data_IF_025325437012
#
_entry.id   IF_025325437012
#
_cell.length_a   1.000
_cell.length_b   1.000
_cell.length_c   1.000
_cell.angle_alpha   90.00
_cell.angle_beta   90.00
_cell.angle_gamma   90.00
#
_symmetry.space_group_name_H-M   'P 1'
#
loop_
_entity.id
_entity.type
_entity.pdbx_description
1 polymer ?
#
# COMPACT_ATOMS: atom_id res chain seq x y z
N UNK A 1 36.52 -3.15 25.68
CA UNK A 1 38.36 -3.45 24.76
C UNK A 1 38.19 -2.37 23.27
N UNK A 2 38.02 -1.28 22.92
CA UNK A 2 38.88 -0.34 23.09
C UNK A 2 38.11 0.53 22.47
N UNK A 3 38.53 1.95 23.42
CA UNK A 3 38.41 3.31 23.07
C UNK A 3 39.46 4.00 22.41
N UNK A 4 38.99 4.65 21.18
CA UNK A 4 39.75 5.76 20.61
C UNK A 4 38.95 7.37 20.62
N UNK A 5 39.27 8.26 21.32
CA UNK A 5 39.23 9.12 21.22
C UNK A 5 40.38 9.55 20.11
N UNK A 6 39.82 10.11 19.54
CA UNK A 6 41.19 11.23 18.89
C UNK A 6 40.56 12.98 18.31
N UNK A 7 40.85 14.04 18.95
CA UNK A 7 40.38 15.14 18.51
C UNK A 7 42.11 15.89 18.05
N UNK A 8 41.97 16.51 16.84
CA UNK A 8 42.95 17.37 16.35
C UNK A 8 41.74 18.27 15.54
N UNK A 9 41.56 19.23 16.12
CA UNK A 9 42.42 20.98 16.04
C UNK A 9 41.92 21.34 14.51
N UNK A 10 41.81 22.49 14.85
CA UNK A 10 41.77 23.45 13.90
C UNK A 10 43.09 24.11 12.86
N UNK A 11 42.99 24.22 11.61
CA UNK A 11 43.66 24.85 10.31
C UNK A 11 42.53 26.33 9.95
N UNK A 12 42.85 27.49 10.37
CA UNK A 12 42.04 28.45 9.49
C UNK A 12 43.09 28.67 8.56
N UNK A 13 42.72 28.77 7.19
CA UNK A 13 43.33 29.53 5.82
C UNK A 13 42.78 30.27 5.44
N UNK A 14 42.76 31.82 5.88
CA UNK A 14 42.20 32.73 5.46
C UNK A 14 42.90 33.03 3.65
N UNK A 15 42.63 32.33 2.78
CA UNK A 15 43.13 32.91 1.68
C UNK A 15 42.37 33.99 0.74
N UNK A 16 42.37 35.40 1.03
CA UNK A 16 42.30 36.27 0.43
C UNK A 16 43.02 36.43 -1.69
N UNK A 17 41.88 35.27 -2.34
CA UNK A 17 42.21 35.24 -3.59
C UNK A 17 40.84 36.64 -3.86
N UNK A 18 40.86 37.97 -4.21
CA UNK A 18 40.80 38.52 -5.34
C UNK A 18 40.27 38.26 -6.61
N UNK A 19 39.61 37.38 -7.29
CA UNK A 19 39.38 36.91 -8.30
C UNK A 19 37.76 36.51 -8.65
N UNK A 20 37.20 38.09 -9.02
CA UNK A 20 35.91 37.73 -9.13
C UNK A 20 35.59 37.45 -10.26
N UNK A 21 35.88 36.19 -10.59
CA UNK A 21 35.89 35.48 -11.93
C UNK A 21 35.54 34.09 -11.78
N UNK A 22 36.20 33.79 -10.99
CA UNK A 22 36.25 32.09 -10.54
C UNK A 22 35.20 31.80 -9.60
N UNK A 23 34.51 32.45 -9.01
CA UNK A 23 33.52 32.47 -8.12
C UNK A 23 32.12 32.33 -8.97
N UNK A 24 31.99 32.97 -9.91
CA UNK A 24 30.42 32.73 -10.87
C UNK A 24 30.71 31.41 -11.62
N UNK A 25 31.95 31.36 -11.58
CA UNK A 25 32.29 29.35 -12.88
C UNK A 25 31.85 28.32 -11.57
N UNK A 26 32.49 28.58 -10.35
CA UNK A 26 32.08 27.02 -9.08
C UNK A 26 30.31 27.51 -9.15
N UNK A 27 29.57 28.78 -9.08
CA UNK A 27 28.12 28.65 -8.81
C UNK A 27 27.77 28.16 -9.84
N UNK A 28 28.07 28.72 -11.19
CA UNK A 28 27.56 27.81 -12.34
C UNK A 28 27.20 26.26 -12.36
N UNK A 29 28.63 26.03 -11.82
CA UNK A 29 28.92 24.45 -11.93
C UNK A 29 27.56 23.93 -10.99
N UNK A 30 27.94 24.74 -10.01
CA UNK A 30 27.31 23.62 -8.73
C UNK A 30 25.68 23.48 -8.91
N UNK A 31 25.25 24.96 -9.69
CA UNK A 31 23.37 25.44 -9.61
C UNK A 31 23.10 24.42 -11.11
N UNK A 32 24.03 23.70 -12.14
CA UNK A 32 23.96 22.67 -13.03
C UNK A 32 24.08 21.28 -12.37
N UNK A 33 24.60 21.14 -11.34
CA UNK A 33 24.24 19.67 -11.07
C UNK A 33 23.86 19.57 -10.29
N UNK A 34 22.81 20.63 -9.20
CA UNK A 34 21.89 20.66 -8.18
C UNK A 34 20.43 20.82 -9.38
N UNK A 35 20.67 21.16 -10.32
CA UNK A 35 19.50 21.04 -11.68
C UNK A 35 19.30 19.72 -12.11
N UNK A 36 20.34 18.96 -12.34
CA UNK A 36 20.48 17.82 -13.03
C UNK A 36 19.87 16.74 -11.84
N UNK A 37 20.80 16.54 -10.48
CA UNK A 37 20.60 16.08 -9.65
C UNK A 37 18.57 15.96 -9.07
N UNK A 38 18.19 17.46 -9.36
CA UNK A 38 16.40 17.26 -9.16
C UNK A 38 16.02 16.98 -10.27
N UNK A 39 16.15 17.12 -11.60
CA UNK A 39 15.84 16.32 -12.90
C UNK A 39 15.32 14.78 -12.31
N UNK A 40 16.55 14.21 -11.87
CA UNK A 40 16.68 12.64 -11.45
C UNK A 40 16.26 12.53 -10.19
N UNK A 41 16.19 13.02 -9.37
CA UNK A 41 15.40 12.32 -8.04
C UNK A 41 13.60 12.92 -8.80
N UNK A 42 13.50 13.70 -9.32
CA UNK A 42 11.95 13.68 -10.04
C UNK A 42 11.65 12.47 -10.65
N UNK A 43 12.60 12.41 -11.76
CA UNK A 43 12.54 10.92 -13.17
C UNK A 43 11.97 9.91 -11.68
N UNK A 44 13.29 9.48 -11.17
CA UNK A 44 13.24 8.29 -10.20
C UNK A 44 11.68 8.05 -9.22
N UNK A 45 11.55 9.37 -8.70
CA UNK A 45 10.15 9.26 -8.32
C UNK A 45 8.82 9.25 -8.89
N UNK A 46 8.80 9.34 -10.08
CA UNK A 46 8.09 9.29 -11.08
C UNK A 46 7.90 7.49 -11.31
N UNK A 47 9.19 7.25 -11.72
CA UNK A 47 9.20 5.88 -12.06
C UNK A 47 9.25 4.81 -10.77
N UNK A 48 9.55 4.99 -9.87
CA UNK A 48 9.21 4.14 -8.25
C UNK A 48 7.63 4.34 -8.23
N UNK A 49 6.45 5.48 -8.86
CA UNK A 49 5.01 5.76 -8.92
C UNK A 49 4.56 4.75 -9.82
N UNK A 50 5.18 4.86 -10.71
CA UNK A 50 4.47 3.65 -12.19
C UNK A 50 4.51 2.08 -11.55
N UNK A 51 5.72 1.82 -10.95
CA UNK A 51 6.07 0.62 -10.23
C UNK A 51 4.83 0.17 -9.47
N UNK A 52 4.42 1.27 -8.31
CA UNK A 52 3.71 1.36 -7.25
C UNK A 52 2.56 0.94 -7.86
N UNK A 53 1.93 1.83 -8.63
CA UNK A 53 1.11 1.65 -9.47
C UNK A 53 0.61 0.78 -10.54
N UNK A 54 1.36 -0.30 -10.95
CA UNK A 54 1.05 -1.46 -11.57
C UNK A 54 1.11 -2.63 -10.28
N UNK A 55 2.08 -2.58 -9.47
CA UNK A 55 1.44 -3.25 -7.72
C UNK A 55 0.14 -2.86 -7.49
N UNK A 56 -0.47 -1.87 -7.65
CA UNK A 56 -1.40 -1.83 -7.01
C UNK A 56 -2.41 -2.07 -8.06
N UNK A 57 -2.70 -2.06 -8.93
CA UNK A 57 -3.86 -2.35 -9.94
C UNK A 57 -3.51 -4.34 -10.00
N UNK A 58 -2.77 -4.84 -9.94
CA UNK A 58 -2.26 -5.87 -10.09
C UNK A 58 -3.09 -6.58 -8.50
N UNK A 59 -2.65 -6.57 -7.29
CA UNK A 59 -3.24 -6.21 -5.67
C UNK A 59 -4.72 -6.09 -6.42
N UNK A 60 -5.56 -5.14 -6.92
CA UNK A 60 -7.01 -4.80 -6.80
C UNK A 60 -7.56 -5.92 -7.20
N UNK A 61 -6.61 -6.54 -8.72
CA UNK A 61 -7.62 -7.93 -9.22
C UNK A 61 -7.62 -8.52 -8.16
N UNK A 62 -6.22 -9.33 -8.26
CA UNK A 62 -6.40 -10.30 -6.82
C UNK A 62 -7.31 -9.95 -5.58
N UNK A 63 -7.33 -8.87 -5.26
CA UNK A 63 -8.60 -8.81 -4.33
C UNK A 63 -10.25 -9.00 -4.68
N UNK A 64 -10.34 -8.52 -5.89
CA UNK A 64 -12.02 -8.90 -6.46
C UNK A 64 -11.90 -10.57 -6.82
N UNK A 65 -10.96 -11.04 -7.34
CA UNK A 65 -10.55 -12.56 -7.85
C UNK A 65 -10.75 -13.25 -6.12
N UNK A 66 -10.77 -12.76 -5.28
CA UNK A 66 -10.32 -13.31 -3.64
C UNK A 66 -12.07 -13.31 -3.09
N UNK A 67 -12.32 -12.12 -3.36
CA UNK A 67 -14.02 -11.85 -3.01
C UNK A 67 -15.22 -12.10 -4.06
N UNK A 68 -14.35 -12.69 -5.17
CA UNK A 68 -15.83 -13.21 -5.80
C UNK A 68 -15.45 -14.92 -5.76
N UNK A 69 -14.32 -15.83 -5.57
CA UNK A 69 -14.26 -16.62 -4.66
C UNK A 69 -15.21 -16.48 -3.14
N UNK A 70 -14.79 -16.12 -2.20
CA UNK A 70 -15.10 -16.21 -1.17
C UNK A 70 -17.10 -16.29 -1.72
N UNK A 71 -17.41 -14.98 -2.01
CA UNK A 71 -19.07 -15.06 -2.65
C UNK A 71 -19.64 -16.49 -3.13
N UNK A 72 -18.97 -16.84 -4.33
CA UNK A 72 -18.99 -17.86 -5.18
C UNK A 72 -19.53 -19.19 -3.86
N UNK A 73 -18.18 -19.12 -3.51
CA UNK A 73 -18.23 -20.41 -2.24
C UNK A 73 -19.07 -20.52 -1.34
N UNK A 74 -19.75 -19.07 -0.76
CA UNK A 74 -20.95 -18.77 0.07
C UNK A 74 -22.13 -19.02 -0.46
N UNK A 75 -22.57 -18.99 -2.06
CA UNK A 75 -23.34 -19.32 -2.71
C UNK A 75 -23.57 -20.76 -2.53
N UNK A 76 -22.75 -21.68 -3.54
CA UNK A 76 -22.94 -22.98 -3.12
C UNK A 76 -23.01 -23.70 -2.11
N UNK A 77 -22.82 -23.14 -0.86
CA UNK A 77 -22.21 -23.94 0.53
C UNK A 77 -23.97 -23.71 1.47
N UNK A 78 -24.11 -22.54 0.62
CA UNK A 78 -25.44 -21.73 1.45
C UNK A 78 -26.84 -22.48 0.63
N UNK A 79 -26.84 -22.45 -0.88
CA UNK A 79 -27.89 -23.87 -1.10
C UNK A 79 -27.64 -25.25 -1.44
N UNK A 80 -26.71 -25.72 -0.75
CA UNK A 80 -26.28 -26.92 -0.14
C UNK A 80 -27.37 -27.06 1.23
N UNK A 81 -26.96 -26.16 1.83
CA UNK A 81 -27.34 -26.11 3.71
C UNK A 81 -29.01 -25.90 3.18
N UNK A 82 -29.55 -24.62 2.12
CA UNK A 82 -30.84 -24.53 2.51
C UNK A 82 -31.91 -26.18 2.00
N UNK A 83 -30.98 -26.64 0.99
CA UNK A 83 -31.57 -28.36 0.44
C UNK A 83 -31.83 -29.07 1.48
N UNK A 84 -30.29 -29.18 2.19
CA UNK A 84 -30.42 -30.26 3.17
C UNK A 84 -31.24 -29.85 4.08
N UNK A 85 -31.42 -28.58 4.87
CA UNK A 85 -32.90 -28.11 6.07
C UNK A 85 -33.79 -28.96 5.32
N UNK A 86 -34.25 -28.14 4.05
CA UNK A 86 -35.62 -28.51 3.62
C UNK A 86 -35.87 -30.32 3.25
N UNK A 87 -34.86 -30.65 3.18
CA UNK A 87 -34.76 -32.15 3.37
C UNK A 87 -35.07 -32.90 4.47
N UNK A 88 -34.20 -32.01 5.61
CA UNK A 88 -34.41 -32.43 6.77
C UNK A 88 -35.95 -32.38 7.09
N UNK A 89 -36.59 -31.14 6.98
CA UNK A 89 -37.51 -30.66 7.25
C UNK A 89 -38.89 -31.36 6.96
N UNK A 90 -38.73 -31.97 5.31
CA UNK A 90 -39.80 -32.95 5.16
C UNK A 90 -39.33 -34.11 5.44
N UNK A 91 -38.52 -34.93 5.82
CA UNK A 91 -38.03 -36.34 6.55
C UNK A 91 -38.72 -35.94 7.86
N UNK A 92 -38.90 -35.18 8.37
CA UNK A 92 -39.17 -35.27 9.84
C UNK A 92 -40.53 -35.25 10.30
N UNK A 93 -41.55 -36.21 11.53
CA UNK A 93 -42.68 -36.74 11.15
C UNK A 93 -43.30 -35.58 12.17
N UNK A 94 -42.40 -35.32 13.23
CA UNK A 94 -43.48 -34.35 14.30
C UNK A 94 -43.06 -33.29 14.05
N UNK A 95 -43.78 -32.04 14.42
CA UNK A 95 -43.46 -30.57 14.27
C UNK A 95 -42.76 -29.90 15.28
N UNK A 96 -42.72 -30.64 16.32
CA UNK A 96 -41.51 -30.26 16.97
C UNK A 96 -40.16 -30.39 16.36
N UNK A 97 -39.70 -31.16 15.96
CA UNK A 97 -38.70 -31.75 14.92
C UNK A 97 -38.30 -30.95 14.01
N UNK A 98 -39.69 -30.73 13.07
CA UNK A 98 -39.52 -29.42 11.93
C UNK A 98 -39.69 -28.11 12.48
N UNK A 99 -39.97 -27.61 13.36
CA UNK A 99 -39.41 -26.50 14.30
C UNK A 99 -37.92 -26.33 14.55
N UNK A 100 -37.03 -27.46 15.39
CA UNK A 100 -35.90 -27.76 15.58
C UNK A 100 -35.22 -27.48 14.37
N UNK A 101 -35.27 -28.44 13.55
CA UNK A 101 -34.35 -28.59 12.36
C UNK A 101 -34.34 -26.98 11.82
N UNK A 102 -35.43 -26.14 11.62
CA UNK A 102 -35.60 -24.69 10.81
C UNK A 102 -34.65 -24.05 11.90
N UNK A 103 -34.89 -23.81 13.42
CA UNK A 103 -34.39 -23.18 13.92
C UNK A 103 -32.80 -23.07 13.86
N UNK A 104 -31.98 -24.63 13.93
CA UNK A 104 -30.47 -24.49 13.82
C UNK A 104 -30.35 -24.42 12.73
N UNK A 105 -31.30 -24.66 11.36
CA UNK A 105 -31.14 -24.05 10.11
C UNK A 105 -30.74 -22.77 10.15
N UNK A 106 -31.55 -21.98 10.49
CA UNK A 106 -31.17 -20.95 10.77
C UNK A 106 -29.95 -20.27 11.52
N UNK A 107 -29.50 -20.86 12.46
CA UNK A 107 -28.15 -20.37 13.07
C UNK A 107 -27.50 -21.24 12.14
N UNK A 108 -27.40 -21.90 11.76
CA UNK A 108 -26.45 -22.47 10.16
C UNK A 108 -26.10 -21.47 9.42
N UNK A 109 -26.96 -20.74 9.10
CA UNK A 109 -27.32 -19.60 7.42
C UNK A 109 -26.50 -18.76 8.20
N UNK A 110 -26.81 -18.00 9.42
CA UNK A 110 -26.64 -16.92 10.29
C UNK A 110 -25.15 -16.39 10.44
N UNK A 111 -24.62 -18.74 10.88
CA UNK A 111 -22.89 -18.49 11.16
C UNK A 111 -22.04 -18.48 9.67
N UNK A 112 -23.32 -19.04 8.78
CA UNK A 112 -22.24 -18.93 7.22
C UNK A 112 -22.31 -17.70 6.50
N UNK A 113 -23.02 -16.76 7.04
CA UNK A 113 -23.18 -15.19 6.58
C UNK A 113 -21.74 -14.16 7.83
N UNK A 114 -21.80 -14.83 8.97
CA UNK A 114 -20.91 -14.42 9.65
C UNK A 114 -19.58 -14.49 8.91
N UNK A 115 -19.14 -16.25 8.84
CA UNK A 115 -18.13 -16.40 8.13
C UNK A 115 -17.88 -16.05 6.84
N UNK A 116 -18.76 -15.92 6.10
CA UNK A 116 -18.50 -15.12 5.03
C UNK A 116 -17.87 -13.22 5.18
N UNK A 117 -18.26 -12.99 5.94
CA UNK A 117 -18.22 -11.50 6.40
C UNK A 117 -16.63 -11.15 6.96
N UNK A 118 -16.39 -11.95 7.77
CA UNK A 118 -15.17 -12.20 8.12
C UNK A 118 -14.16 -12.62 7.43
N UNK A 119 -14.30 -13.95 5.98
CA UNK A 119 -13.65 -14.19 5.09
C UNK A 119 -13.38 -12.44 4.43
N UNK A 120 -14.21 -11.71 3.64
CA UNK A 120 -13.77 -10.20 3.33
C UNK A 120 -13.35 -9.66 3.75
N UNK A 121 -13.44 -9.52 4.97
CA UNK A 121 -13.35 -8.39 6.12
C UNK A 121 -11.64 -8.67 6.21
N UNK A 122 -10.89 -9.92 6.52
CA UNK A 122 -9.51 -10.52 6.18
C UNK A 122 -8.52 -10.25 4.82
N UNK A 123 -9.66 -9.75 3.82
CA UNK A 123 -8.79 -9.49 2.54
C UNK A 123 -8.39 -8.19 2.96
N UNK A 124 -7.14 -8.33 2.40
CA UNK A 124 -5.99 -7.28 2.47
C UNK A 124 -6.80 -6.13 1.07
N UNK A 125 -7.04 -5.25 1.51
CA UNK A 125 -6.96 -4.12 0.33
C UNK A 125 -5.80 -3.29 0.09
N UNK A 126 -5.49 -3.25 -1.27
CA UNK A 126 -4.22 -2.73 -1.99
C UNK A 126 -4.81 -1.28 -1.66
N UNK A 127 -3.22 -0.51 -0.77
CA UNK A 127 -3.79 0.35 -0.93
C UNK A 127 -3.17 1.46 -2.25
N UNK A 128 -4.10 2.68 -2.59
CA UNK A 128 -3.57 3.85 -3.77
C UNK A 128 -2.13 4.32 -3.49
N UNK A 129 -1.14 3.98 -4.28
CA UNK A 129 -0.22 4.86 -4.39
C UNK A 129 -0.75 6.48 -4.30
N UNK A 130 0.16 7.05 -3.50
CA UNK A 130 0.01 9.01 -3.66
C UNK A 130 1.08 9.09 -4.67
N UNK A 131 0.40 10.07 -5.96
CA UNK A 131 1.34 10.96 -6.84
C UNK A 131 2.81 11.61 -5.84
N UNK A 132 3.65 11.94 -6.76
CA UNK A 132 4.82 12.21 -6.30
C UNK A 132 4.65 13.76 -6.24
N UNK A 133 4.94 14.46 -4.97
CA UNK A 133 4.94 15.88 -5.36
C UNK A 133 5.95 16.95 -6.27
N UNK A 134 5.80 17.32 -7.21
CA UNK A 134 7.10 17.83 -7.83
C UNK A 134 8.25 19.10 -6.60
N UNK A 135 8.91 18.74 -6.42
CA UNK A 135 9.63 19.34 -5.68
C UNK A 135 10.14 20.67 -6.26
N UNK A 136 10.39 21.84 -5.54
CA UNK A 136 10.81 23.19 -6.01
C UNK A 136 12.28 22.69 -6.99
N UNK A 137 12.08 23.80 -8.45
CA UNK A 137 13.01 23.42 -9.22
C UNK A 137 14.44 24.39 -8.38
N UNK A 138 15.85 24.26 -8.02
CA UNK A 138 16.94 24.72 -7.53
C UNK A 138 16.90 26.35 -8.08
N UNK A 139 16.93 27.14 -7.59
CA UNK A 139 16.91 28.54 -7.91
C UNK A 139 18.57 28.88 -7.54
N UNK A 140 19.09 30.13 -8.84
CA UNK A 140 20.38 30.22 -8.85
C UNK A 140 20.68 31.51 -7.64
N UNK A 141 22.17 31.23 -6.71
CA UNK A 141 22.17 32.58 -5.97
C UNK A 141 22.46 33.58 -6.76
N UNK A 142 21.48 34.95 -6.77
CA UNK A 142 21.99 36.13 -6.32
C UNK A 142 22.78 36.87 -5.46
N UNK A 143 24.24 36.52 -5.72
CA UNK A 143 25.00 37.01 -4.45
C UNK A 143 25.08 38.72 -4.38
N UNK A 144 23.92 39.02 -2.82
CA UNK A 144 24.59 40.11 -2.51
C UNK A 144 25.43 40.36 -2.17
#
# INVERSE_FOLDING_TARGET
MNKRIATVAVLIATALFTSTTSVNAAEDSTFKASVDAWKASNKAAKDAYKVSLDSYKAGKQTYQEAKKAINDKFKADNSALKASIKSAADAATSAEDKKAIKASGKAQLDASIAARNAAIAALSKPAKPTKPAKTSKPEKSTGN
#
